data_IF_628568301593
#
_entry.id   IF_628568301593
#
_cell.length_a   1.000
_cell.length_b   1.000
_cell.length_c   1.000
_cell.angle_alpha   90.00
_cell.angle_beta   90.00
_cell.angle_gamma   90.00
#
_symmetry.space_group_name_H-M   'P 1'
#
loop_
_entity.id
_entity.type
_entity.pdbx_description
1 polymer ?
#
# COMPACT_ATOMS: atom_id res chain seq x y z
N UNK A 1 3.25 1.47 21.65
CA UNK A 1 1.38 0.83 21.17
C UNK A 1 1.21 1.77 22.16
N UNK A 2 0.74 2.87 21.64
CA UNK A 2 -0.09 4.43 22.51
C UNK A 2 -1.37 4.41 21.57
N UNK A 3 -2.80 3.14 21.59
CA UNK A 3 -3.84 3.65 21.33
C UNK A 3 -5.03 2.45 21.55
N UNK A 4 -5.74 2.91 22.44
CA UNK A 4 -6.66 1.98 23.30
C UNK A 4 -7.62 1.26 22.39
N UNK A 5 -7.50 0.87 20.94
CA UNK A 5 -8.27 0.04 20.04
C UNK A 5 -8.09 -0.85 20.08
N UNK A 6 -9.08 -1.60 19.54
CA UNK A 6 -8.99 -3.26 19.20
C UNK A 6 -7.79 -3.41 17.80
N UNK A 7 -7.30 -2.63 16.77
CA UNK A 7 -6.46 -2.62 15.99
C UNK A 7 -5.29 -1.55 16.54
N UNK A 8 -4.13 -1.85 15.86
CA UNK A 8 -2.74 -1.00 16.25
C UNK A 8 -3.18 -0.01 15.24
N UNK A 9 -2.80 1.63 16.08
CA UNK A 9 -2.69 2.61 14.94
C UNK A 9 -1.83 3.56 15.95
N UNK A 10 -1.70 4.86 14.38
CA UNK A 10 -0.33 5.56 14.68
C UNK A 10 -1.30 6.47 16.35
N UNK A 11 -0.16 7.24 16.91
CA UNK A 11 -0.43 8.02 17.92
C UNK A 11 -1.57 9.26 17.55
N UNK A 12 -2.44 9.98 18.47
CA UNK A 12 -3.16 10.95 18.27
C UNK A 12 -1.95 12.21 17.74
N UNK A 13 -1.27 12.23 18.02
CA UNK A 13 -0.08 13.37 17.80
C UNK A 13 0.06 13.41 16.34
N UNK A 14 0.59 12.07 15.95
CA UNK A 14 1.06 11.23 14.40
C UNK A 14 -0.37 11.70 13.24
N UNK A 15 -1.49 11.72 13.72
CA UNK A 15 -3.29 12.07 12.69
C UNK A 15 -2.95 13.59 13.28
N UNK A 16 -2.96 14.12 14.16
CA UNK A 16 -2.53 15.65 14.42
C UNK A 16 -1.98 16.63 13.12
N UNK A 17 -0.77 15.86 13.19
CA UNK A 17 0.54 16.18 12.02
C UNK A 17 -0.04 15.91 10.99
N UNK A 18 -0.74 14.71 10.40
CA UNK A 18 -1.34 14.61 9.04
C UNK A 18 -2.60 15.57 8.54
N UNK A 19 -3.11 16.10 9.57
CA UNK A 19 -4.41 17.09 9.48
C UNK A 19 -3.64 18.26 9.07
N UNK A 20 -2.41 18.58 9.61
CA UNK A 20 -1.85 19.92 9.94
C UNK A 20 -1.34 19.93 8.21
N UNK A 21 -0.77 18.84 8.20
CA UNK A 21 -0.04 19.22 6.36
C UNK A 21 -0.93 18.79 5.13
N UNK A 22 -1.68 18.20 5.21
CA UNK A 22 -3.13 18.04 4.64
C UNK A 22 -4.07 19.54 4.58
N UNK A 23 -4.05 19.97 5.40
CA UNK A 23 -5.15 21.21 5.53
C UNK A 23 -4.33 22.33 5.28
N UNK A 24 -2.96 22.94 5.40
CA UNK A 24 -2.23 23.79 4.99
C UNK A 24 -1.46 22.94 3.45
N UNK A 25 -1.90 22.01 2.42
CA UNK A 25 -1.80 22.11 1.16
C UNK A 25 -3.21 22.61 0.48
N UNK A 26 -4.50 22.02 1.38
CA UNK A 26 -5.63 22.43 0.88
C UNK A 26 -5.58 24.20 0.79
N UNK A 27 -5.10 24.56 1.89
CA UNK A 27 -5.08 26.09 1.91
C UNK A 27 -4.08 26.82 0.81
N UNK A 28 -2.87 25.93 0.59
CA UNK A 28 -2.37 26.92 -0.61
C UNK A 28 -2.93 26.26 -2.21
N UNK A 29 -3.30 24.85 -2.03
CA UNK A 29 -4.41 24.66 -3.41
C UNK A 29 -5.73 25.68 -3.37
N UNK A 30 -6.33 26.38 -2.26
CA UNK A 30 -7.72 27.27 -2.22
C UNK A 30 -8.55 25.89 -2.52
N UNK A 31 -8.68 24.64 -1.68
CA UNK A 31 -9.45 23.77 -1.85
C UNK A 31 -10.36 23.94 -0.17
N UNK A 32 -11.30 23.88 -0.49
CA UNK A 32 -12.18 23.83 0.74
C UNK A 32 -13.07 22.03 1.07
N UNK A 33 -12.85 21.43 0.35
CA UNK A 33 -12.62 19.54 0.82
C UNK A 33 -11.90 19.25 0.05
N UNK A 34 -11.72 17.93 0.68
CA UNK A 34 -11.11 16.47 -0.65
C UNK A 34 -11.82 15.65 -0.39
N UNK A 35 -12.07 15.07 -1.84
CA UNK A 35 -12.52 13.60 -1.95
C UNK A 35 -11.76 12.97 -2.27
N UNK A 36 -11.41 11.89 -1.35
CA UNK A 36 -9.81 10.75 -1.24
C UNK A 36 -10.68 9.31 -1.41
N UNK A 37 -10.39 8.90 -2.46
CA UNK A 37 -10.53 7.70 -2.79
C UNK A 37 -9.57 6.93 -2.84
N UNK A 38 -10.19 5.62 -2.36
CA UNK A 38 -9.39 4.54 -2.37
C UNK A 38 -9.85 2.90 -2.54
N UNK A 39 -9.66 2.04 -2.96
CA UNK A 39 -9.95 0.70 -3.31
C UNK A 39 -9.13 -0.46 -3.63
N UNK A 40 -8.29 -0.63 -2.98
CA UNK A 40 -7.09 -1.48 -2.75
C UNK A 40 -6.44 -1.50 -2.22
N UNK A 41 -5.75 -2.61 -1.50
CA UNK A 41 -4.27 -2.26 -0.57
C UNK A 41 -3.18 -1.73 -0.96
N UNK A 42 -2.55 -1.47 -2.51
CA UNK A 42 -1.84 -1.03 -2.86
C UNK A 42 -2.00 1.11 -2.54
N UNK A 43 -3.61 0.86 -2.05
CA UNK A 43 -3.87 2.19 -2.08
C UNK A 43 -3.94 2.93 -0.47
N UNK A 44 -3.32 3.39 0.26
CA UNK A 44 -3.07 3.87 1.15
C UNK A 44 -4.04 5.59 1.60
N UNK A 45 -4.57 5.67 0.79
CA UNK A 45 -5.10 7.66 0.26
C UNK A 45 -5.86 7.48 1.65
N UNK A 46 -7.40 7.11 1.69
CA UNK A 46 -8.17 7.08 2.68
C UNK A 46 -7.41 6.66 4.23
N UNK A 47 -6.23 5.38 4.02
CA UNK A 47 -5.99 5.16 5.37
C UNK A 47 -4.98 6.22 5.88
N UNK A 48 -3.87 6.94 4.75
CA UNK A 48 -3.33 7.84 5.60
C UNK A 48 -4.20 9.04 6.82
N UNK A 49 -5.29 9.16 6.77
CA UNK A 49 -6.21 10.33 7.39
C UNK A 49 -6.78 9.57 8.25
N UNK A 50 -7.54 8.50 8.17
CA UNK A 50 -8.61 7.84 8.57
C UNK A 50 -8.02 6.66 9.20
N UNK A 51 -6.87 5.95 8.67
CA UNK A 51 -6.75 4.63 9.51
C UNK A 51 -7.27 3.24 9.13
N UNK A 52 -8.30 3.57 8.02
CA UNK A 52 -9.40 2.74 7.85
C UNK A 52 -8.43 2.11 6.41
N UNK A 53 -8.15 0.81 6.39
CA UNK A 53 -7.80 0.14 5.42
C UNK A 53 -8.58 -0.61 4.33
N UNK A 54 -8.80 0.80 3.47
CA UNK A 54 -9.98 0.59 2.20
C UNK A 54 -9.76 -0.81 1.37
N UNK A 55 -10.36 -1.63 1.61
CA UNK A 55 -10.19 -2.88 0.65
C UNK A 55 -11.28 -3.21 -0.58
N UNK A 56 -12.19 -1.98 -0.13
CA UNK A 56 -12.97 -1.51 -1.81
C UNK A 56 -13.30 -0.16 -1.42
N UNK A 57 -14.23 -0.12 -2.77
CA UNK A 57 -14.03 1.18 -3.15
C UNK A 57 -15.01 2.13 -1.85
N UNK A 58 -14.00 3.00 -1.58
CA UNK A 58 -14.09 3.87 0.02
C UNK A 58 -13.83 5.00 -0.86
N UNK A 59 -14.60 6.06 0.52
CA UNK A 59 -14.63 7.66 -0.09
C UNK A 59 -14.10 8.20 0.96
N UNK A 60 -13.21 9.21 1.28
CA UNK A 60 -13.44 10.35 2.40
C UNK A 60 -13.59 11.82 1.90
N UNK A 61 -14.41 11.94 2.63
CA UNK A 61 -14.67 13.57 2.30
C UNK A 61 -14.33 14.07 3.41
N UNK A 62 -13.31 15.25 3.66
CA UNK A 62 -12.22 15.63 4.16
C UNK A 62 -12.92 17.18 3.91
N UNK A 63 -12.86 18.04 4.54
CA UNK A 63 -13.37 19.41 4.66
C UNK A 63 -12.20 20.34 5.43
N UNK A 64 -11.75 21.40 4.65
CA UNK A 64 -10.94 22.36 5.40
C UNK A 64 -11.67 22.62 7.02
N UNK A 65 -12.81 22.60 6.92
CA UNK A 65 -13.07 23.26 8.63
C UNK A 65 -14.99 22.43 8.53
N UNK A 66 -14.82 21.54 9.68
CA UNK A 66 -15.33 20.92 10.08
C UNK A 66 -15.08 19.34 10.33
N UNK A 67 -16.14 18.51 10.30
CA UNK A 67 -15.67 17.07 10.52
C UNK A 67 -15.58 15.82 9.43
N UNK A 68 -14.80 15.37 9.10
CA UNK A 68 -14.50 14.47 7.78
C UNK A 68 -15.61 13.41 8.33
N UNK A 69 -16.14 12.82 6.90
CA UNK A 69 -16.97 11.94 6.74
C UNK A 69 -16.13 10.90 5.94
N UNK A 70 -16.32 9.51 6.38
CA UNK A 70 -15.66 8.30 5.89
C UNK A 70 -16.99 7.41 5.04
N UNK A 71 -17.12 6.89 3.66
CA UNK A 71 -18.20 6.34 3.19
C UNK A 71 -18.05 5.14 2.55
N UNK A 72 -17.98 4.29 2.68
CA UNK A 72 -17.99 2.47 3.18
C UNK A 72 -18.73 2.25 1.63
N UNK A 73 -18.54 0.82 0.92
CA UNK A 73 -19.42 0.39 0.10
C UNK A 73 -20.61 0.04 0.56
N UNK A 74 -20.30 -1.07 1.68
CA UNK A 74 -21.38 -1.82 2.37
C UNK A 74 -21.18 -1.50 3.68
N UNK A 75 -22.68 -1.25 4.24
CA UNK A 75 -23.09 -1.60 5.52
C UNK A 75 -23.04 -2.29 6.56
N UNK A 76 -22.71 -3.24 6.41
CA UNK A 76 -21.86 -4.43 7.32
C UNK A 76 -20.45 -4.36 7.49
N UNK A 77 -20.06 -3.49 6.48
CA UNK A 77 -18.19 -3.42 6.82
C UNK A 77 -18.03 -1.90 8.00
N UNK A 78 -19.29 -1.46 8.41
CA UNK A 78 -19.07 0.14 9.21
C UNK A 78 -18.81 -0.46 10.93
N UNK A 79 -19.11 -1.60 11.44
CA UNK A 79 -18.48 -1.54 12.47
C UNK A 79 -17.44 -1.84 13.01
N UNK A 80 -17.00 -2.88 11.74
CA UNK A 80 -14.83 -2.50 11.60
C UNK A 80 -14.65 -1.20 11.47
N UNK A 81 -15.05 -0.77 10.49
CA UNK A 81 -14.50 0.68 10.29
C UNK A 81 -14.60 1.14 11.60
N UNK A 82 -15.52 1.65 12.34
CA UNK A 82 -15.71 2.45 13.52
C UNK A 82 -14.12 1.86 14.73
N UNK A 83 -13.97 0.47 14.78
CA UNK A 83 -13.03 0.15 15.63
C UNK A 83 -11.55 0.56 15.07
N UNK A 84 -11.44 0.77 14.07
CA UNK A 84 -10.33 1.01 12.84
C UNK A 84 -10.16 2.25 12.51
N UNK A 85 -10.68 3.13 12.39
CA UNK A 85 -10.90 4.18 11.79
C UNK A 85 -10.64 5.56 13.16
N UNK A 86 -10.09 6.48 12.93
CA UNK A 86 -9.99 7.77 13.64
C UNK A 86 -11.44 8.67 13.24
N UNK A 87 -11.76 8.60 11.93
CA UNK A 87 -13.03 9.17 11.73
C UNK A 87 -13.91 8.70 12.26
N UNK A 88 -15.15 9.80 13.32
CA UNK A 88 -16.07 9.25 13.33
C UNK A 88 -17.45 9.19 12.87
N UNK A 89 -17.32 10.08 11.71
CA UNK A 89 -18.74 10.15 11.40
C UNK A 89 -18.48 9.08 9.68
N UNK A 90 -19.30 8.19 9.88
CA UNK A 90 -18.81 6.72 9.10
C UNK A 90 -20.47 6.57 8.46
N UNK A 91 -20.56 6.38 6.99
CA UNK A 91 -22.11 5.98 6.29
C UNK A 91 -21.49 4.93 5.21
N UNK A 92 -22.32 4.72 4.52
CA UNK A 92 -21.76 3.98 3.39
C UNK A 92 -23.28 4.24 2.57
N UNK A 93 -22.70 3.81 0.92
CA UNK A 93 -22.79 4.11 -0.64
C UNK A 93 -23.54 3.49 -1.27
N UNK A 94 -23.33 1.68 -0.94
CA UNK A 94 -24.15 1.04 -1.95
C UNK A 94 -23.93 0.71 -3.26
N UNK A 95 -24.63 1.28 -4.03
CA UNK A 95 -24.43 1.16 -5.48
C UNK A 95 -24.66 2.56 -6.15
N UNK A 96 -24.44 3.54 -5.31
CA UNK A 96 -24.75 4.77 -5.31
C UNK A 96 -23.65 6.14 -4.89
N UNK A 97 -22.65 5.64 -5.21
CA UNK A 97 -21.48 6.53 -4.69
C UNK A 97 -21.71 7.85 -4.50
N UNK A 98 -22.21 8.23 -6.04
CA UNK A 98 -22.13 9.71 -6.46
C UNK A 98 -23.52 10.73 -5.86
N UNK A 99 -24.51 9.90 -5.81
CA UNK A 99 -25.36 10.49 -5.15
C UNK A 99 -25.26 10.60 -3.25
N UNK A 100 -24.36 9.56 -2.83
CA UNK A 100 -24.26 9.39 -1.23
C UNK A 100 -23.21 10.78 -1.20
N UNK A 101 -22.15 10.93 -2.09
CA UNK A 101 -21.40 11.60 -2.03
C UNK A 101 -21.73 13.38 -2.18
N UNK A 102 -22.71 13.49 -2.88
CA UNK A 102 -23.14 14.70 -2.80
C UNK A 102 -24.07 14.89 -1.76
N UNK A 103 -24.92 14.18 -1.23
CA UNK A 103 -25.34 14.86 -0.17
C UNK A 103 -24.92 15.09 0.67
N UNK A 104 -23.81 14.71 1.06
CA UNK A 104 -22.79 15.29 1.95
C UNK A 104 -21.61 16.66 1.74
N UNK A 105 -21.71 16.71 0.34
CA UNK A 105 -20.93 17.93 -0.01
C UNK A 105 -22.38 19.04 -0.17
N UNK A 106 -22.99 18.42 -0.42
CA UNK A 106 -24.45 20.05 -0.70
C UNK A 106 -24.91 20.20 1.20
N UNK A 107 -24.24 19.49 2.20
CA UNK A 107 -24.19 19.90 3.94
C UNK A 107 -23.12 20.88 4.00
N UNK A 108 -22.27 20.83 3.57
CA UNK A 108 -20.98 21.74 3.64
C UNK A 108 -20.88 22.81 2.23
N UNK A 109 -20.09 24.03 3.10
CA UNK A 109 -20.26 25.34 2.80
C UNK A 109 -19.01 24.99 1.78
N UNK A 110 -19.14 25.12 0.83
CA UNK A 110 -17.82 24.97 -0.30
C UNK A 110 -18.34 25.10 -1.59
N UNK A 111 -16.99 25.31 -2.47
CA UNK A 111 -17.16 25.89 -3.94
C UNK A 111 -16.37 25.08 -4.48
N UNK A 112 -15.16 25.11 -3.96
CA UNK A 112 -13.56 24.03 -4.61
C UNK A 112 -13.49 22.48 -3.66
N UNK A 113 -13.20 21.47 -4.82
CA UNK A 113 -13.52 20.25 -3.80
C UNK A 113 -11.99 19.77 -4.85
N UNK A 114 -10.96 19.29 -4.19
CA UNK A 114 -10.19 18.34 -4.50
C UNK A 114 -9.70 17.22 -4.61
N UNK A 115 -10.02 16.54 -5.50
CA UNK A 115 -9.67 14.76 -5.64
C UNK A 115 -8.47 14.75 -5.21
N UNK A 116 -8.53 13.46 -4.77
CA UNK A 116 -7.30 12.58 -4.45
C UNK A 116 -7.54 10.71 -4.90
N UNK A 117 -6.88 10.59 -5.84
CA UNK A 117 -7.15 9.14 -6.01
C UNK A 117 -7.02 8.52 -7.30
N UNK A 118 -5.88 7.95 -7.71
CA UNK A 118 -5.61 7.33 -9.03
C UNK A 118 -6.40 6.74 -9.63
N UNK A 119 -7.02 6.04 -8.86
CA UNK A 119 -8.06 5.02 -9.47
C UNK A 119 -9.60 5.09 -9.39
N UNK A 120 -10.00 6.03 -9.34
CA UNK A 120 -11.19 6.61 -9.53
C UNK A 120 -12.20 6.01 -10.49
N UNK A 121 -13.22 5.24 -10.24
CA UNK A 121 -13.83 5.33 -11.27
C UNK A 121 -14.40 5.69 -11.98
N UNK A 122 -13.94 5.49 -13.40
CA UNK A 122 -14.34 6.94 -15.15
C UNK A 122 -15.62 7.18 -14.31
N UNK A 123 -16.99 6.12 -14.16
CA UNK A 123 -18.33 6.55 -14.31
C UNK A 123 -18.38 7.79 -13.02
N UNK A 124 -17.71 7.56 -12.03
CA UNK A 124 -17.91 8.33 -10.78
C UNK A 124 -16.92 9.52 -11.33
N UNK A 125 -16.26 9.95 -11.77
CA UNK A 125 -15.62 11.17 -12.25
C UNK A 125 -16.01 11.46 -13.41
N UNK A 126 -16.77 10.95 -14.36
CA UNK A 126 -17.67 11.49 -15.20
C UNK A 126 -18.81 12.02 -14.56
N UNK A 127 -19.97 11.44 -13.59
CA UNK A 127 -20.80 12.01 -13.13
C UNK A 127 -20.43 13.02 -11.85
N UNK A 128 -19.16 13.10 -11.56
CA UNK A 128 -18.39 14.56 -10.90
C UNK A 128 -18.64 15.51 -11.80
N UNK A 129 -17.90 15.20 -12.68
CA UNK A 129 -17.62 16.47 -13.87
C UNK A 129 -18.87 16.91 -14.57
N UNK A 130 -19.98 16.47 -14.60
CA UNK A 130 -21.64 17.50 -14.76
C UNK A 130 -22.15 18.02 -14.02
N UNK A 131 -21.40 18.02 -12.50
CA UNK A 131 -21.82 18.99 -11.61
C UNK A 131 -21.47 20.29 -11.96
N UNK A 132 -22.78 21.24 -11.90
CA UNK A 132 -22.50 22.47 -11.45
C UNK A 132 -22.48 23.01 -10.50
N UNK A 133 -21.40 24.45 -9.95
CA UNK A 133 -21.45 24.99 -8.98
C UNK A 133 -20.44 24.70 -8.23
N UNK A 134 -19.87 23.44 -8.80
CA UNK A 134 -18.51 23.08 -7.87
C UNK A 134 -17.12 23.36 -9.19
N UNK A 135 -16.38 23.45 -8.25
CA UNK A 135 -14.56 23.42 -9.09
C UNK A 135 -14.29 22.29 -8.41
N UNK A 136 -14.01 21.46 -9.35
CA UNK A 136 -13.02 20.11 -8.96
C UNK A 136 -11.57 20.66 -9.56
N UNK A 137 -10.48 20.59 -8.41
CA UNK A 137 -9.30 20.00 -8.46
C UNK A 137 -8.14 19.43 -8.00
N UNK A 138 -8.11 18.48 -9.24
CA UNK A 138 -6.84 17.23 -8.79
C UNK A 138 -5.31 17.89 -7.70
N UNK A 139 -5.43 17.19 -6.75
CA UNK A 139 -4.17 17.60 -6.10
C UNK A 139 -3.66 15.63 -5.47
N UNK A 140 -3.83 15.36 -6.40
CA UNK A 140 -3.12 13.95 -6.13
C UNK A 140 -1.62 14.03 -6.10
N UNK A 141 -0.87 14.57 -6.63
CA UNK A 141 0.59 14.60 -6.28
C UNK A 141 0.79 15.77 -5.08
N UNK A 142 0.37 16.63 -4.90
CA UNK A 142 0.66 17.21 -4.18
C UNK A 142 0.47 16.44 -2.09
N UNK A 143 -1.15 15.77 -2.62
CA UNK A 143 -1.12 14.94 -1.05
C UNK A 143 -0.38 13.73 -1.53
N UNK A 144 0.19 13.00 -2.27
CA UNK A 144 1.32 12.02 -2.69
C UNK A 144 2.70 12.60 -2.01
N UNK A 145 3.36 13.88 -2.08
CA UNK A 145 4.25 14.61 -1.60
C UNK A 145 4.31 14.64 -0.18
N UNK A 146 2.80 15.01 0.20
CA UNK A 146 2.92 14.81 1.97
C UNK A 146 3.36 13.56 2.65
N UNK A 147 2.68 12.53 1.83
CA UNK A 147 3.14 11.25 2.28
C UNK A 147 4.41 10.14 1.80
N UNK A 148 5.10 11.06 0.83
CA UNK A 148 6.56 10.70 0.62
C UNK A 148 7.34 10.79 2.27
N UNK A 149 7.80 12.06 2.68
CA UNK A 149 8.24 12.24 4.05
C UNK A 149 7.32 11.21 5.00
N UNK A 150 8.39 10.12 5.65
CA UNK A 150 7.61 8.82 6.41
C UNK A 150 8.01 9.83 7.87
N UNK A 151 6.88 9.93 8.92
CA UNK A 151 7.19 10.11 10.18
C UNK A 151 8.13 9.04 10.88
N UNK A 152 8.75 8.84 11.92
CA UNK A 152 9.31 7.98 13.00
C UNK A 152 8.10 6.85 13.08
N UNK A 153 6.95 7.02 13.43
CA UNK A 153 5.74 5.68 13.53
C UNK A 153 5.47 5.30 12.29
N UNK A 154 5.49 5.84 10.94
CA UNK A 154 5.27 5.34 9.84
C UNK A 154 6.57 4.87 9.77
N UNK A 155 7.75 4.77 10.00
CA UNK A 155 9.20 4.18 10.08
C UNK A 155 9.29 2.64 10.81
N UNK A 156 8.77 2.19 12.05
CA UNK A 156 8.84 1.74 12.95
C UNK A 156 7.86 0.32 12.07
N UNK A 157 6.79 1.33 11.87
CA UNK A 157 5.89 0.17 11.07
C UNK A 157 6.24 -0.74 9.57
N UNK A 158 6.99 0.24 8.98
CA UNK A 158 8.39 -0.24 7.94
C UNK A 158 9.39 -1.76 8.67
N UNK A 159 9.07 -1.00 9.64
CA UNK A 159 10.59 -2.16 10.13
C UNK A 159 10.19 -3.21 10.70
N UNK A 160 9.05 -3.26 11.34
CA UNK A 160 7.53 -4.49 11.81
C UNK A 160 7.46 -5.39 10.56
N UNK A 161 7.17 -5.07 9.38
CA UNK A 161 6.95 -5.24 7.90
C UNK A 161 8.05 -5.63 7.21
N UNK A 162 9.35 -5.18 7.69
CA UNK A 162 10.92 -5.90 7.01
C UNK A 162 10.89 -7.38 7.73
N UNK A 163 10.94 -7.40 9.14
CA UNK A 163 11.31 -8.69 9.52
C UNK A 163 10.12 -9.36 9.40
N UNK A 164 8.74 -9.39 8.91
CA UNK A 164 7.60 -10.22 8.79
C UNK A 164 7.90 -10.85 7.57
N UNK A 165 8.57 -9.91 6.60
CA UNK A 165 9.19 -10.16 5.15
C UNK A 165 10.38 -11.03 5.09
N UNK A 166 11.01 -10.81 6.20
CA UNK A 166 12.47 -11.55 6.74
C UNK A 166 12.36 -12.82 6.92
N UNK A 167 11.21 -12.73 8.07
CA UNK A 167 10.58 -14.54 8.53
C UNK A 167 10.02 -15.32 7.03
N UNK A 168 9.22 -14.17 6.29
CA UNK A 168 9.13 -15.42 4.78
C UNK A 168 10.36 -15.50 3.65
N UNK A 169 11.06 -14.95 3.91
CA UNK A 169 12.57 -15.65 3.41
C UNK A 169 13.31 -16.73 3.28
N UNK A 170 13.47 -16.51 5.10
CA UNK A 170 13.81 -17.69 5.56
C UNK A 170 13.31 -18.82 5.73
N UNK A 171 12.02 -18.66 5.66
CA UNK A 171 11.14 -19.91 5.23
C UNK A 171 11.24 -20.41 4.23
N UNK A 172 11.63 -19.40 3.21
CA UNK A 172 11.98 -19.88 1.60
C UNK A 172 13.06 -21.01 2.07
N UNK A 173 14.07 -19.97 1.94
CA UNK A 173 15.31 -20.65 2.18
C UNK A 173 15.31 -22.28 2.66
N UNK A 174 14.85 -21.96 3.59
CA UNK A 174 15.01 -23.58 4.66
C UNK A 174 13.79 -24.56 3.67
N UNK A 175 13.25 -24.19 3.10
CA UNK A 175 12.30 -25.27 2.32
C UNK A 175 12.27 -25.36 0.98
N UNK A 176 13.23 -24.50 0.57
CA UNK A 176 13.39 -25.07 -1.04
C UNK A 176 14.52 -25.92 -1.17
N UNK A 177 14.18 -26.99 -1.64
CA UNK A 177 14.39 -28.17 -2.69
C UNK A 177 13.91 -28.84 -3.47
N UNK A 178 14.84 -29.79 -4.19
CA UNK A 178 14.02 -31.05 -5.00
C UNK A 178 12.43 -31.49 -4.61
N UNK A 179 11.61 -32.15 -5.50
CA UNK A 179 10.44 -32.15 -5.25
C UNK A 179 9.60 -31.49 -4.68
N UNK A 180 9.68 -30.26 -3.69
CA UNK A 180 8.45 -29.51 -3.19
C UNK A 180 7.81 -28.45 -4.62
N UNK A 181 6.43 -28.71 -4.63
CA UNK A 181 6.04 -27.69 -5.59
C UNK A 181 6.20 -26.12 -5.47
N UNK A 182 5.62 -25.25 -6.70
CA UNK A 182 5.73 -23.87 -6.06
C UNK A 182 4.45 -23.48 -5.30
N UNK A 183 3.37 -24.34 -5.45
CA UNK A 183 2.48 -23.90 -4.54
C UNK A 183 2.49 -24.49 -3.07
N UNK A 184 3.22 -25.47 -2.53
CA UNK A 184 3.85 -25.86 -1.23
C UNK A 184 4.61 -24.77 -0.71
N UNK A 185 5.51 -24.27 -1.62
CA UNK A 185 6.54 -23.29 -1.69
C UNK A 185 5.84 -21.71 -0.65
N UNK A 186 5.03 -21.94 -1.85
CA UNK A 186 3.97 -20.38 -1.53
C UNK A 186 3.17 -20.71 0.11
N UNK A 187 2.46 -21.64 0.21
CA UNK A 187 2.18 -22.03 1.58
C UNK A 187 3.05 -22.12 2.81
N UNK A 188 4.02 -22.80 2.65
CA UNK A 188 4.83 -22.76 3.65
C UNK A 188 5.77 -21.07 3.94
N UNK A 189 5.94 -19.79 3.42
CA UNK A 189 6.17 -18.81 3.46
C UNK A 189 5.13 -18.30 4.03
N UNK A 190 3.91 -18.29 3.45
CA UNK A 190 2.62 -17.59 4.14
C UNK A 190 2.54 -18.29 5.62
N UNK A 191 3.08 -19.06 5.74
CA UNK A 191 3.04 -19.36 7.42
C UNK A 191 4.05 -19.13 8.15
N UNK A 192 4.46 -18.22 7.62
CA UNK A 192 5.99 -17.78 8.34
C UNK A 192 5.45 -16.26 8.97
N UNK A 193 4.18 -15.34 8.50
CA UNK A 193 3.96 -14.43 9.05
C UNK A 193 2.39 -14.30 9.25
N UNK A 194 1.59 -14.73 8.79
CA UNK A 194 0.51 -14.58 9.22
C UNK A 194 -0.02 -14.73 10.88
N UNK A 195 0.41 -15.76 11.46
CA UNK A 195 0.44 -16.45 13.16
C UNK A 195 0.79 -15.17 13.89
N UNK A 196 1.78 -14.40 12.66
CA UNK A 196 2.33 -12.55 13.76
C UNK A 196 2.04 -11.64 13.17
N UNK A 197 0.77 -11.61 12.57
CA UNK A 197 -0.15 -10.25 11.75
C UNK A 197 -0.20 -9.89 10.49
N UNK A 198 1.25 -10.13 9.59
CA UNK A 198 1.36 -10.26 8.68
C UNK A 198 0.50 -10.36 7.41
N UNK A 199 0.48 -9.46 6.44
CA UNK A 199 -0.67 -9.30 5.57
C UNK A 199 -0.09 -9.77 4.47
N UNK A 200 -0.48 -10.83 3.51
CA UNK A 200 -0.18 -11.00 2.21
C UNK A 200 -0.43 -9.59 1.30
N UNK A 201 0.99 -9.08 0.67
CA UNK A 201 0.63 -7.65 -0.16
C UNK A 201 1.04 -8.46 -1.91
N UNK A 202 2.37 -8.53 -1.83
CA UNK A 202 3.10 -9.63 -3.06
C UNK A 202 3.49 -10.22 -2.81
N UNK A 203 3.47 -11.49 -3.51
CA UNK A 203 3.45 -12.82 -3.25
C UNK A 203 4.16 -13.84 -4.35
N UNK A 204 4.96 -13.43 -5.19
CA UNK A 204 5.39 -14.05 -6.52
C UNK A 204 6.47 -14.82 -6.25
N UNK A 205 6.34 -16.37 -6.72
CA UNK A 205 7.28 -16.97 -6.62
C UNK A 205 7.42 -18.05 -8.11
N UNK A 206 8.23 -17.81 -8.98
CA UNK A 206 8.53 -18.87 -10.01
C UNK A 206 9.83 -19.80 -9.51
N UNK A 207 10.18 -20.60 -10.42
CA UNK A 207 10.98 -21.42 -11.24
C UNK A 207 11.29 -21.72 -12.29
N UNK A 208 12.71 -21.55 -12.63
CA UNK A 208 13.43 -21.80 -14.00
C UNK A 208 14.72 -23.14 -14.69
N UNK A 209 14.96 -23.81 -15.06
CA UNK A 209 16.44 -23.95 -14.38
C UNK A 209 17.12 -22.77 -15.47
N UNK A 210 18.74 -22.73 -14.62
CA UNK A 210 19.36 -22.08 -14.96
C UNK A 210 20.30 -22.26 -15.60
N UNK A 211 20.33 -23.30 -16.66
CA UNK A 211 21.09 -23.53 -17.34
C UNK A 211 20.24 -23.44 -19.00
N UNK A 212 18.96 -23.47 -18.67
CA UNK A 212 17.94 -22.58 -20.05
C UNK A 212 16.54 -21.88 -19.39
N UNK A 213 16.68 -20.68 -18.99
CA UNK A 213 15.98 -20.21 -18.50
C UNK A 213 14.80 -19.80 -19.60
N UNK A 214 13.61 -20.10 -18.87
CA UNK A 214 12.58 -19.90 -19.56
C UNK A 214 11.16 -18.78 -19.38
N UNK A 215 11.77 -18.00 -17.74
CA UNK A 215 10.57 -17.31 -17.41
C UNK A 215 11.17 -15.92 -17.19
N UNK A 216 10.45 -15.15 -16.96
CA UNK A 216 10.67 -13.38 -16.96
C UNK A 216 10.03 -12.98 -15.73
N UNK A 217 10.39 -11.83 -15.11
CA UNK A 217 9.84 -11.37 -14.04
C UNK A 217 9.44 -10.11 -14.45
N UNK A 218 8.34 -9.75 -13.63
CA UNK A 218 7.56 -10.28 -12.66
C UNK A 218 6.78 -11.47 -13.13
N UNK A 219 7.12 -12.31 -12.72
CA UNK A 219 5.87 -13.85 -13.01
C UNK A 219 4.89 -13.72 -11.63
N UNK A 220 3.68 -13.51 -12.12
CA UNK A 220 2.62 -13.27 -10.75
C UNK A 220 2.01 -14.61 -10.12
N UNK A 221 2.17 -15.71 -10.96
CA UNK A 221 1.52 -16.71 -10.45
C UNK A 221 1.94 -17.91 -10.99
N UNK A 222 2.21 -18.59 -10.10
CA UNK A 222 2.85 -19.65 -9.38
C UNK A 222 2.38 -20.86 -10.52
N UNK A 223 3.42 -21.54 -11.40
CA UNK A 223 3.22 -22.70 -12.49
C UNK A 223 3.00 -24.33 -11.05
N UNK A 224 2.43 -24.76 -11.92
CA UNK A 224 2.12 -26.89 -11.40
C UNK A 224 3.72 -27.17 -11.13
N UNK A 225 5.11 -26.04 -11.55
CA UNK A 225 6.48 -26.90 -11.93
C UNK A 225 6.79 -27.52 -10.70
N UNK A 226 7.03 -28.50 -10.86
CA UNK A 226 8.11 -29.34 -9.16
C UNK A 226 9.64 -28.96 -9.24
N UNK A 227 9.98 -28.42 -8.12
CA UNK A 227 11.72 -28.00 -7.97
C UNK A 227 11.97 -29.06 -8.33
N UNK A 228 13.37 -29.04 -9.40
CA UNK A 228 14.36 -29.83 -9.27
C UNK A 228 15.57 -29.02 -9.52
N UNK A 229 17.11 -30.24 -9.67
CA UNK A 229 17.87 -29.68 -9.66
C UNK A 229 18.18 -28.60 -10.46
N UNK A 230 19.55 -27.82 -9.92
CA UNK A 230 19.76 -26.89 -11.49
C UNK A 230 18.73 -25.53 -11.49
N UNK A 231 17.41 -25.71 -11.07
CA UNK A 231 16.62 -24.95 -10.76
C UNK A 231 16.99 -23.46 -10.36
N UNK A 232 16.89 -22.14 -10.90
CA UNK A 232 16.44 -21.02 -9.50
C UNK A 232 14.75 -20.79 -9.27
N UNK A 233 14.83 -20.29 -7.73
CA UNK A 233 13.40 -20.08 -7.47
C UNK A 233 13.68 -18.21 -7.57
N UNK A 234 12.74 -17.62 -7.72
CA UNK A 234 13.30 -16.49 -8.11
C UNK A 234 11.89 -15.70 -6.85
N UNK A 235 12.02 -14.62 -6.64
CA UNK A 235 10.95 -14.29 -5.82
C UNK A 235 10.76 -12.66 -5.47
N UNK A 236 9.62 -12.03 -5.43
CA UNK A 236 9.20 -10.52 -4.93
C UNK A 236 8.13 -10.59 -4.31
N UNK A 237 8.66 -10.83 -3.02
CA UNK A 237 7.68 -10.98 -1.82
C UNK A 237 7.72 -9.35 -0.92
N UNK A 238 6.51 -9.46 -0.34
CA UNK A 238 5.83 -8.27 0.11
C UNK A 238 5.10 -8.55 1.15
N UNK A 239 5.22 -8.71 2.46
CA UNK A 239 4.22 -8.60 3.44
C UNK A 239 4.21 -7.20 4.21
N UNK A 240 2.87 -6.79 4.31
CA UNK A 240 2.00 -5.92 5.13
C UNK A 240 2.00 -5.77 6.58
N UNK A 241 1.91 -4.98 7.33
CA UNK A 241 2.13 -4.44 8.66
C UNK A 241 0.73 -3.52 8.44
N UNK A 242 -0.32 -3.44 8.91
CA UNK A 242 -1.26 -2.50 8.79
C UNK A 242 -1.16 -1.79 7.78
N UNK A 243 -1.59 -1.98 6.39
CA UNK A 243 -0.68 -1.03 5.11
C UNK A 243 0.31 -1.14 5.00
N UNK A 244 1.26 -0.99 5.66
CA UNK A 244 2.85 -0.47 5.78
C UNK A 244 3.37 -1.89 5.36
N UNK A 245 4.11 -1.80 4.06
CA UNK A 245 4.64 -2.92 3.39
C UNK A 245 6.19 -2.56 3.31
N UNK A 246 7.18 -3.79 3.26
CA UNK A 246 8.38 -3.84 2.52
C UNK A 246 8.37 -4.95 1.41
N UNK A 247 9.55 -4.72 0.67
CA UNK A 247 9.22 -5.59 -0.30
C UNK A 247 10.77 -6.55 -0.39
N UNK A 248 10.78 -7.62 -0.46
CA UNK A 248 12.38 -7.77 -0.76
C UNK A 248 12.43 -9.15 -1.98
N UNK A 249 12.98 -9.07 -2.78
CA UNK A 249 13.90 -9.82 -4.02
C UNK A 249 14.95 -10.80 -3.54
N UNK A 250 14.56 -12.02 -3.66
CA UNK A 250 15.77 -12.98 -3.49
C UNK A 250 15.80 -14.23 -4.11
N UNK A 251 17.05 -14.52 -5.71
CA UNK A 251 16.83 -15.20 -6.19
C UNK A 251 17.33 -16.70 -5.32
N UNK A 252 16.99 -18.10 -5.42
CA UNK A 252 17.67 -18.94 -5.04
C UNK A 252 18.00 -20.68 -5.65
N UNK A 253 19.18 -20.53 -5.84
CA UNK A 253 19.59 -22.05 -6.26
C UNK A 253 19.31 -23.04 -5.37
N UNK A 254 19.04 -24.10 -6.69
CA UNK A 254 18.16 -25.14 -6.14
C UNK A 254 18.73 -26.66 -6.36
N UNK A 255 19.89 -26.80 -4.74
CA UNK A 255 20.86 -27.93 -4.43
C UNK A 255 22.08 -27.62 -5.80
N UNK A 256 21.77 -26.88 -6.44
CA UNK A 256 23.24 -26.63 -7.28
C UNK A 256 23.73 -25.12 -7.02
N UNK A 257 25.08 -24.75 -7.03
CA UNK A 257 25.57 -23.48 -7.12
C UNK A 257 25.13 -22.67 -8.20
N UNK A 258 24.56 -21.54 -8.29
CA UNK A 258 24.18 -20.55 -9.21
C UNK A 258 25.40 -20.72 -10.54
N UNK A 259 24.81 -20.73 -11.79
CA UNK A 259 25.73 -20.71 -12.83
C UNK A 259 26.60 -19.79 -13.33
N UNK A 260 27.36 -19.51 -13.75
CA UNK A 260 28.38 -18.21 -14.53
C UNK A 260 27.64 -16.83 -14.67
N UNK A 261 26.47 -17.64 -14.90
CA UNK A 261 25.39 -16.30 -15.49
C UNK A 261 24.70 -15.87 -14.48
N UNK A 262 24.16 -16.23 -13.82
CA UNK A 262 23.61 -16.12 -12.27
C UNK A 262 24.18 -15.68 -11.52
N UNK A 263 25.56 -16.02 -11.45
CA UNK A 263 26.85 -14.93 -10.77
C UNK A 263 26.57 -13.93 -10.95
N UNK A 264 27.40 -13.56 -12.26
CA UNK A 264 27.52 -12.32 -12.74
C UNK A 264 26.28 -11.18 -12.93
N UNK A 265 24.98 -11.79 -12.75
CA UNK A 265 23.85 -10.99 -12.87
C UNK A 265 23.62 -10.48 -11.63
N UNK A 266 23.44 -11.39 -10.62
CA UNK A 266 23.77 -11.13 -9.25
C UNK A 266 25.30 -9.65 -8.69
N UNK A 267 26.08 -10.02 -9.15
CA UNK A 267 27.07 -9.29 -8.72
C UNK A 267 27.09 -7.48 -9.70
N UNK A 268 26.33 -7.89 -10.68
CA UNK A 268 26.32 -6.82 -11.40
C UNK A 268 24.71 -5.73 -10.59
N UNK A 269 24.19 -6.26 -10.12
CA UNK A 269 22.81 -5.90 -9.56
C UNK A 269 23.26 -5.69 -7.80
N UNK A 270 24.10 -6.51 -7.43
CA UNK A 270 24.52 -5.65 -5.76
C UNK A 270 25.73 -4.26 -6.46
N UNK A 271 26.11 -4.71 -7.33
CA UNK A 271 26.93 -3.25 -7.35
C UNK A 271 26.09 -2.29 -8.20
N UNK A 272 25.24 -2.22 -9.05
CA UNK A 272 24.28 -1.54 -9.32
C UNK A 272 23.54 -0.95 -7.13
N UNK A 273 23.02 -1.43 -6.53
CA UNK A 273 22.52 -1.23 -5.54
C UNK A 273 23.56 -0.56 -5.04
N UNK A 274 24.76 -0.74 -4.30
CA UNK A 274 25.76 -0.14 -3.55
C UNK A 274 25.97 1.06 -4.22
N UNK A 275 25.94 1.10 -5.46
CA UNK A 275 26.23 2.60 -6.33
C UNK A 275 25.46 3.61 -6.18
N UNK A 276 24.35 3.19 -6.38
CA UNK A 276 22.91 4.00 -6.15
C UNK A 276 23.24 4.42 -4.28
N UNK A 277 23.05 3.28 -3.68
CA UNK A 277 23.03 3.52 -2.04
C UNK A 277 24.07 4.87 -1.65
N UNK A 278 25.46 4.62 -2.13
CA UNK A 278 26.62 5.46 -2.02
C UNK A 278 26.23 6.89 -2.42
N UNK A 279 25.22 7.54 -3.62
CA UNK A 279 25.05 8.52 -3.99
C UNK A 279 23.97 8.99 -3.34
N UNK A 280 22.50 8.62 -3.11
CA UNK A 280 21.56 9.03 -1.75
C UNK A 280 22.13 9.30 -0.66
N UNK A 281 21.65 10.55 -0.96
CA UNK A 281 22.01 11.62 0.14
C UNK A 281 20.53 12.71 0.60
N UNK A 282 20.65 12.67 1.61
CA UNK A 282 19.49 13.34 2.34
C UNK A 282 19.73 15.39 1.94
N UNK A 283 18.84 15.37 0.87
CA UNK A 283 18.48 16.73 0.81
C UNK A 283 17.62 17.78 1.33
N UNK A 284 17.82 18.57 1.98
CA UNK A 284 16.19 19.35 2.63
C UNK A 284 16.16 20.69 1.71
N UNK A 285 15.08 19.91 1.10
CA UNK A 285 14.58 21.04 -0.01
C UNK A 285 12.75 21.62 0.87
N UNK A 286 13.10 22.90 0.62
CA UNK A 286 11.99 23.77 0.88
C UNK A 286 11.39 23.87 0.39
N UNK A 287 10.94 23.23 -0.93
CA UNK A 287 9.44 22.78 -1.59
C UNK A 287 8.78 21.81 -1.39
N UNK A 288 9.58 20.79 -0.47
CA UNK A 288 8.23 19.73 -0.10
C UNK A 288 7.71 19.67 1.12
N UNK A 289 7.92 21.06 2.00
CA UNK A 289 6.78 21.72 2.55
C UNK A 289 5.17 22.22 2.06
#
# INVERSE_FOLDING_TARGET
MNGSGIFPRFSDKEFERRDFLVKQMMKRKRVDVLLIYSSSQSDLSVNYLSGYLALRPTYLVYPLEGEPTLILHFRNHMPCAKEMSVIKNITWHFNDPVSSLLQIIKSLKCSSIGVVGNNIPYAHLKALEHLTGYNFVDVTEDYNLIRWIRSEEEIDWFKKSAQLTDLAMEKLEKSIKVGVSLHELNALMHSAFLAKGGQPVLNYIAATNMHEPKLFVPWQFPTDKTLQKGDVVITEISVGYYGYASQMHRPFAVQQNPTRLYQTLFEVALECFERVSKVLRWRYSARCC
#
